data_IF_276745484830
#
_entry.id   IF_276745484830
#
_cell.length_a   1.000
_cell.length_b   1.000
_cell.length_c   1.000
_cell.angle_alpha   90.00
_cell.angle_beta   90.00
_cell.angle_gamma   90.00
#
_symmetry.space_group_name_H-M   'P 1'
#
loop_
_entity.id
_entity.type
_entity.pdbx_description
1 polymer ?
#
# COMPACT_ATOMS: atom_id res chain seq x y z
N UNK A 1 -6.70 9.54 12.52
CA UNK A 1 -7.56 9.61 13.51
C UNK A 1 -9.20 10.47 12.77
N UNK A 2 -10.13 9.61 13.57
CA UNK A 2 -11.35 10.03 12.55
C UNK A 2 -12.23 11.36 13.01
N UNK A 3 -12.70 11.99 11.81
CA UNK A 3 -13.47 13.59 11.98
C UNK A 3 -14.79 13.26 12.75
N UNK A 4 -14.90 14.26 13.54
CA UNK A 4 -16.74 14.44 13.71
C UNK A 4 -17.27 14.77 12.62
N UNK A 5 -18.43 14.17 12.62
CA UNK A 5 -19.38 13.60 11.68
C UNK A 5 -19.04 12.75 9.79
N UNK A 6 -17.68 12.27 10.44
CA UNK A 6 -17.07 11.38 9.09
C UNK A 6 -17.85 10.05 9.04
N UNK A 7 -17.91 10.16 7.88
CA UNK A 7 -19.02 8.75 7.54
C UNK A 7 -17.91 6.98 7.75
N UNK A 8 -18.34 6.47 8.47
CA UNK A 8 -17.45 5.13 8.86
C UNK A 8 -17.97 4.01 8.66
N UNK A 9 -16.94 3.04 8.74
CA UNK A 9 -18.16 1.11 8.08
C UNK A 9 -17.34 0.81 9.92
N UNK A 10 -18.23 0.18 10.10
CA UNK A 10 -18.33 -0.81 11.70
C UNK A 10 -17.28 -2.26 11.01
N UNK A 11 -15.89 -2.58 11.36
CA UNK A 11 -15.57 -3.56 10.67
C UNK A 11 -15.08 -4.63 11.54
N UNK A 12 -15.11 -4.05 12.93
CA UNK A 12 -15.32 -5.40 14.08
C UNK A 12 -15.88 -4.97 15.28
N UNK A 13 -16.25 -6.42 16.20
CA UNK A 13 -16.49 -5.95 17.64
C UNK A 13 -16.02 -6.85 18.56
N UNK A 14 -14.87 -6.06 18.81
CA UNK A 14 -13.98 -6.60 19.99
C UNK A 14 -14.21 -6.71 21.27
N UNK A 15 -15.69 -5.92 21.26
CA UNK A 15 -15.97 -6.04 23.19
C UNK A 15 -17.40 -6.90 23.19
N UNK A 16 -17.51 -7.49 21.95
CA UNK A 16 -18.72 -7.63 22.14
C UNK A 16 -20.08 -7.17 22.41
N UNK A 17 -20.29 -5.70 22.15
CA UNK A 17 -20.81 -5.27 22.04
C UNK A 17 -22.76 -4.88 21.04
N UNK A 18 -22.51 -6.03 20.62
CA UNK A 18 -23.54 -6.63 19.22
C UNK A 18 -23.33 -5.22 18.58
N UNK A 19 -22.47 -5.12 17.91
CA UNK A 19 -22.23 -3.81 16.72
C UNK A 19 -22.37 -4.50 15.28
N UNK A 20 -23.34 -3.42 14.80
CA UNK A 20 -23.47 -3.84 13.18
C UNK A 20 -22.42 -4.06 12.61
N UNK A 21 -21.99 -5.07 12.18
CA UNK A 21 -20.60 -4.90 12.02
C UNK A 21 -20.79 -5.17 10.29
N UNK A 22 -20.14 -4.14 9.23
CA UNK A 22 -20.56 -3.75 7.90
C UNK A 22 -21.43 -2.78 7.44
N UNK A 23 -21.92 -2.30 8.26
CA UNK A 23 -22.75 -1.50 8.51
C UNK A 23 -22.14 -0.18 8.79
N UNK A 24 -22.78 1.32 8.27
CA UNK A 24 -22.36 2.71 8.24
C UNK A 24 -22.60 3.19 9.42
N UNK A 25 -22.02 4.37 10.13
CA UNK A 25 -22.13 5.15 11.20
C UNK A 25 -21.65 6.37 11.06
N UNK A 26 -21.84 7.33 12.11
CA UNK A 26 -21.28 8.45 12.15
C UNK A 26 -20.53 8.76 13.38
N UNK A 27 -19.51 9.41 13.37
CA UNK A 27 -18.72 9.92 14.62
C UNK A 27 -19.42 11.16 14.94
N UNK A 28 -19.89 10.82 16.13
CA UNK A 28 -20.31 11.82 17.06
C UNK A 28 -19.87 12.72 18.45
N UNK A 29 -18.83 11.88 18.60
CA UNK A 29 -17.57 12.46 20.20
C UNK A 29 -16.69 11.48 19.84
N UNK A 30 -15.74 12.02 20.92
CA UNK A 30 -14.82 11.69 21.02
C UNK A 30 -14.71 11.39 22.33
N UNK A 31 -14.11 9.99 22.91
CA UNK A 31 -14.02 10.04 24.31
C UNK A 31 -12.25 10.38 24.73
N UNK A 32 -12.74 11.15 25.53
CA UNK A 32 -10.92 11.53 26.15
C UNK A 32 -10.46 11.34 27.59
N UNK A 33 -11.20 9.93 28.05
CA UNK A 33 -10.99 9.48 29.30
C UNK A 33 -9.81 8.48 28.91
N UNK A 34 -8.37 8.63 29.26
CA UNK A 34 -7.35 7.82 28.89
C UNK A 34 -7.58 6.27 29.42
N UNK A 35 -8.29 6.42 30.56
CA UNK A 35 -8.82 5.14 31.43
C UNK A 35 -9.85 4.13 30.17
N UNK A 36 -10.36 4.33 29.43
CA UNK A 36 -11.66 3.99 28.77
C UNK A 36 -10.90 3.32 27.54
N UNK A 37 -11.26 2.28 27.25
CA UNK A 37 -10.83 1.28 25.86
C UNK A 37 -11.73 2.05 24.43
N UNK A 38 -12.42 2.98 24.50
CA UNK A 38 -13.12 3.08 23.64
C UNK A 38 -12.97 4.67 23.06
N UNK A 39 -12.17 4.76 22.22
CA UNK A 39 -11.99 6.11 21.23
C UNK A 39 -12.88 7.06 20.48
N UNK A 40 -13.92 6.47 20.23
CA UNK A 40 -15.14 7.07 19.56
C UNK A 40 -16.13 6.45 20.07
N UNK A 41 -17.50 7.38 19.63
CA UNK A 41 -18.95 7.59 19.78
C UNK A 41 -19.43 7.61 18.28
N UNK A 42 -20.21 6.37 17.64
CA UNK A 42 -20.65 6.15 16.55
C UNK A 42 -21.98 6.19 16.66
N UNK A 43 -22.68 6.73 15.34
CA UNK A 43 -24.47 6.99 15.70
C UNK A 43 -24.57 5.35 14.35
N UNK A 44 -25.29 4.60 14.58
CA UNK A 44 -25.41 3.60 13.31
C UNK A 44 -26.79 4.14 13.25
N UNK A 45 -27.44 4.52 11.76
CA UNK A 45 -28.43 5.03 11.30
C UNK A 45 -28.84 3.60 11.51
N UNK A 46 -28.82 2.78 10.85
CA UNK A 46 -29.43 1.31 10.91
C UNK A 46 -30.52 1.19 12.07
N UNK A 47 -29.62 1.02 13.03
CA UNK A 47 -29.99 0.73 14.49
C UNK A 47 -30.95 1.97 15.23
N UNK A 48 -30.29 3.07 15.42
CA UNK A 48 -30.81 4.32 15.42
C UNK A 48 -30.36 4.53 17.00
N UNK A 49 -28.96 3.54 17.16
CA UNK A 49 -28.26 3.66 18.60
C UNK A 49 -26.81 4.20 18.02
N UNK A 50 -26.49 4.81 19.86
CA UNK A 50 -25.02 5.10 19.74
C UNK A 50 -24.42 4.36 20.15
N UNK A 51 -23.13 4.22 19.70
CA UNK A 51 -22.23 2.40 20.17
C UNK A 51 -20.85 3.28 20.31
N UNK A 52 -20.34 3.09 21.75
CA UNK A 52 -18.83 3.41 22.28
C UNK A 52 -18.00 2.23 21.42
N UNK A 53 -16.79 2.68 20.25
CA UNK A 53 -16.29 1.67 19.85
C UNK A 53 -14.51 1.97 20.21
N UNK A 54 -13.61 1.47 19.86
CA UNK A 54 -12.46 1.44 20.05
C UNK A 54 -11.83 2.04 18.43
N UNK A 55 -10.61 2.62 18.12
CA UNK A 55 -10.26 3.04 17.03
C UNK A 55 -9.97 1.52 16.12
N UNK A 56 -9.58 -0.01 16.30
CA UNK A 56 -9.55 -0.98 15.74
C UNK A 56 -10.96 -1.57 15.09
N UNK A 57 -12.24 -1.10 15.84
CA UNK A 57 -13.71 -1.87 14.90
C UNK A 57 -14.22 -0.88 14.04
N UNK A 58 -13.60 0.68 13.73
CA UNK A 58 -14.13 1.52 12.93
C UNK A 58 -13.16 1.74 12.41
N UNK A 59 -13.44 1.97 10.75
CA UNK A 59 -12.55 2.47 9.39
C UNK A 59 -13.12 3.54 9.12
N UNK A 60 -12.44 4.37 8.66
CA UNK A 60 -12.77 5.19 7.20
C UNK A 60 -13.74 4.97 6.18
N UNK A 61 -14.74 5.26 5.58
CA UNK A 61 -14.98 4.30 4.37
C UNK A 61 -14.21 5.23 3.13
N UNK A 62 -13.66 6.22 2.98
CA UNK A 62 -13.28 6.77 1.78
C UNK A 62 -11.72 6.03 1.74
N UNK A 63 -11.27 5.81 3.00
CA UNK A 63 -10.01 4.67 2.93
C UNK A 63 -10.43 3.56 2.59
N UNK A 64 -11.72 2.70 3.08
CA UNK A 64 -11.78 1.17 3.01
C UNK A 64 -12.12 1.37 1.11
N UNK A 65 -12.92 2.35 0.70
CA UNK A 65 -12.46 2.38 -0.92
C UNK A 65 -11.64 2.78 -1.85
N UNK A 66 -10.91 3.34 -1.27
CA UNK A 66 -9.27 3.44 -1.78
C UNK A 66 -8.50 2.59 -1.97
N UNK A 67 -8.61 1.99 -0.48
CA UNK A 67 -8.12 0.44 -0.51
C UNK A 67 -8.48 -0.57 -1.41
N UNK A 68 -9.62 -0.62 -1.29
CA UNK A 68 -10.71 -1.42 -2.58
C UNK A 68 -10.27 -1.29 -3.97
N UNK A 69 -10.11 -0.05 -4.43
CA UNK A 69 -9.72 0.58 -5.59
C UNK A 69 -8.22 0.41 -5.70
N UNK A 70 -7.43 0.45 -5.00
CA UNK A 70 -6.09 -0.07 -5.25
C UNK A 70 -5.71 -1.38 -5.63
N UNK A 71 -6.45 -2.40 -4.95
CA UNK A 71 -6.71 -4.00 -5.02
C UNK A 71 -7.26 -4.14 -6.35
N UNK A 72 -8.35 -3.60 -6.51
CA UNK A 72 -8.69 -3.85 -7.66
C UNK A 72 -8.41 -3.30 -9.14
N UNK A 73 -7.30 -2.48 -9.01
CA UNK A 73 -6.53 -1.89 -10.12
C UNK A 73 -5.35 -2.95 -10.14
N UNK A 74 -4.50 -3.08 -9.48
CA UNK A 74 -3.45 -3.59 -9.19
C UNK A 74 -3.89 -5.89 -9.83
N UNK A 75 -4.93 -6.03 -9.59
CA UNK A 75 -5.41 -7.23 -10.04
C UNK A 75 -6.09 -6.88 -11.54
N UNK A 76 -6.55 -6.15 -12.01
CA UNK A 76 -7.41 -5.77 -13.25
C UNK A 76 -5.78 -5.67 -13.67
N UNK A 77 -4.74 -4.88 -13.82
CA UNK A 77 -3.46 -4.62 -14.22
C UNK A 77 -2.33 -6.03 -14.34
N UNK A 78 -2.53 -6.57 -13.21
CA UNK A 78 -2.22 -8.20 -13.28
C UNK A 78 -2.75 -9.00 -14.74
N UNK A 79 -3.89 -9.17 -14.90
CA UNK A 79 -4.69 -9.69 -15.87
C UNK A 79 -4.54 -9.32 -17.03
N UNK A 80 -4.25 -7.96 -17.09
CA UNK A 80 -3.85 -7.31 -18.47
C UNK A 80 -2.50 -7.83 -18.90
N UNK A 81 -1.75 -7.66 -17.80
CA UNK A 81 -0.03 -8.15 -18.20
C UNK A 81 -0.08 -9.67 -18.48
N UNK A 82 -0.58 -10.21 -17.77
CA UNK A 82 -0.86 -11.82 -18.13
C UNK A 82 -1.53 -12.05 -19.49
N UNK A 83 -2.31 -11.44 -20.09
CA UNK A 83 -3.09 -11.48 -21.81
C UNK A 83 -2.40 -11.01 -22.67
N UNK A 84 -1.33 -9.72 -22.16
CA UNK A 84 -0.83 -9.49 -22.92
C UNK A 84 0.79 -9.91 -23.15
N UNK A 85 1.20 -10.84 -22.47
CA UNK A 85 2.79 -11.46 -22.11
C UNK A 85 3.52 -10.26 -21.88
N UNK A 86 3.28 -9.49 -21.05
CA UNK A 86 4.04 -7.89 -20.36
C UNK A 86 4.50 -8.43 -19.70
N UNK A 87 5.90 -9.00 -19.31
CA UNK A 87 6.38 -9.45 -18.03
C UNK A 87 7.12 -7.65 -17.38
N UNK A 88 7.62 -7.43 -18.31
CA UNK A 88 7.96 -6.34 -17.19
C UNK A 88 6.87 -5.40 -16.33
N UNK A 89 5.68 -5.46 -16.88
CA UNK A 89 4.30 -4.74 -16.09
C UNK A 89 3.97 -5.95 -14.92
N UNK A 90 4.16 -7.47 -15.38
CA UNK A 90 3.83 -7.86 -14.29
C UNK A 90 4.93 -7.91 -13.36
N UNK A 91 5.90 -8.12 -13.41
CA UNK A 91 7.60 -7.79 -12.83
C UNK A 91 7.31 -6.88 -11.74
N UNK A 92 6.91 -5.61 -12.24
CA UNK A 92 6.82 -4.30 -11.66
C UNK A 92 5.57 -4.28 -10.81
N UNK A 93 4.39 -4.56 -10.91
CA UNK A 93 2.94 -4.63 -10.02
C UNK A 93 3.52 -6.15 -8.85
N UNK A 94 4.55 -6.59 -9.24
CA UNK A 94 4.20 -7.78 -7.82
C UNK A 94 5.29 -7.45 -7.29
N UNK A 95 6.68 -6.76 -7.29
CA UNK A 95 7.68 -6.41 -7.20
C UNK A 95 7.21 -4.77 -6.27
N UNK A 96 6.65 -4.32 -6.91
CA UNK A 96 6.68 -2.17 -6.47
C UNK A 96 7.63 -1.87 -7.19
N UNK A 97 7.29 -0.52 -7.04
CA UNK A 97 7.99 0.32 -7.64
C UNK A 97 9.41 0.63 -7.35
N UNK A 98 9.96 -0.60 -6.30
CA UNK A 98 11.64 -0.90 -6.17
C UNK A 98 12.17 -1.34 -7.16
N UNK A 99 11.23 -1.81 -8.32
CA UNK A 99 12.07 -2.32 -9.74
C UNK A 99 13.34 -1.40 -10.03
N UNK A 100 12.95 -0.53 -10.28
CA UNK A 100 13.72 0.69 -11.21
C UNK A 100 14.83 1.12 -10.61
N UNK A 101 15.14 0.91 -9.55
CA UNK A 101 16.50 1.04 -8.84
C UNK A 101 17.54 0.05 -9.25
N UNK A 102 17.38 -0.86 -9.47
CA UNK A 102 18.11 -1.93 -10.39
C UNK A 102 18.23 -2.25 -11.88
N UNK A 103 17.79 -1.32 -12.63
CA UNK A 103 17.64 -1.37 -14.09
C UNK A 103 19.05 0.09 -14.21
N UNK A 104 19.94 0.14 -13.14
CA UNK A 104 21.02 0.92 -13.70
C UNK A 104 21.83 0.09 -15.02
N UNK A 105 21.46 0.84 -16.30
CA UNK A 105 22.30 -0.35 -17.23
C UNK A 105 23.96 0.36 -16.78
N UNK A 106 24.18 -1.06 -16.27
CA UNK A 106 25.96 -0.68 -16.46
C UNK A 106 26.05 -0.55 -17.75
N UNK A 107 26.97 0.19 -18.30
CA UNK A 107 27.91 0.93 -19.16
C UNK A 107 28.58 -0.54 -19.13
N UNK A 108 28.15 -1.56 -20.07
CA UNK A 108 29.03 -2.33 -20.90
C UNK A 108 30.85 -1.51 -21.26
N UNK A 109 31.82 -1.31 -20.13
CA UNK A 109 32.69 -0.80 -20.12
C UNK A 109 33.59 -1.80 -21.10
N UNK A 110 33.92 -0.98 -22.72
CA UNK A 110 34.84 -0.73 -23.51
C UNK A 110 35.80 -2.15 -23.29
N UNK A 111 35.83 -3.63 -23.73
CA UNK A 111 37.18 -4.00 -23.42
C UNK A 111 38.42 -3.35 -24.12
N UNK A 112 39.11 -2.52 -23.30
CA UNK A 112 40.46 -1.91 -23.82
C UNK A 112 40.96 -2.38 -24.83
N UNK A 113 41.30 -2.21 -25.92
CA UNK A 113 42.04 -2.99 -27.10
C UNK A 113 43.16 -3.09 -26.64
N UNK A 114 44.12 -4.46 -27.31
CA UNK A 114 45.01 -4.96 -26.73
C UNK A 114 46.32 -3.79 -27.31
N UNK A 115 46.22 -2.84 -28.09
CA UNK A 115 46.92 -1.61 -29.13
C UNK A 115 47.03 -0.64 -27.43
N UNK A 116 46.26 -0.58 -26.39
CA UNK A 116 46.23 0.47 -25.60
C UNK A 116 47.15 -0.16 -24.23
N UNK A 117 46.86 -1.18 -23.95
CA UNK A 117 47.58 -2.17 -23.00
C UNK A 117 49.27 -1.75 -23.59
N UNK A 118 49.24 -2.13 -24.71
CA UNK A 118 51.11 -2.08 -24.73
C UNK A 118 51.82 -0.66 -24.73
N UNK A 119 50.95 0.37 -24.78
CA UNK A 119 51.68 1.62 -24.57
C UNK A 119 51.81 1.88 -23.07
N UNK A 120 51.06 0.87 -22.13
CA UNK A 120 50.90 1.09 -20.64
C UNK A 120 52.50 0.24 -20.21
N UNK A 121 52.61 -0.70 -20.80
CA UNK A 121 53.47 -1.52 -19.96
C UNK A 121 54.70 -1.02 -21.25
N UNK A 122 55.88 -0.23 -20.84
CA UNK A 122 57.06 -0.28 -21.62
C UNK A 122 57.89 -1.32 -22.10
N UNK A 123 57.08 -2.81 -22.51
CA UNK A 123 58.35 -3.81 -23.12
C UNK A 123 58.33 -4.27 -23.95
N UNK A 124 59.84 -3.81 -24.47
CA UNK A 124 59.88 -3.84 -26.25
C UNK A 124 60.28 -5.50 -26.29
N UNK A 125 59.18 -6.00 -27.01
CA UNK A 125 59.64 -7.18 -27.46
C UNK A 125 59.83 -7.30 -28.84
N UNK A 126 61.11 -7.75 -29.32
CA UNK A 126 61.00 -8.16 -30.44
C UNK A 126 61.10 -9.50 -31.53
N UNK A 127 60.90 -8.52 -32.55
CA UNK A 127 60.21 -9.78 -33.77
C UNK A 127 59.02 -8.86 -34.39
#
# INVERSE_FOLDING_TARGET
MLHLGERVVIVGDAFEQNLPVGEYGYVIAYDRNPDNAFDYVVRAPKTGRNYYVPSMDVESEERLIELETERATQEALIDYALATHNEKLFQFIMNGESADENTQEEPTKEALSPAEFIKQVNLRAWI
#
